data_IF_385371905629
#
_entry.id   IF_385371905629
#
_cell.length_a   1.000
_cell.length_b   1.000
_cell.length_c   1.000
_cell.angle_alpha   90.00
_cell.angle_beta   90.00
_cell.angle_gamma   90.00
#
_symmetry.space_group_name_H-M   'P 1'
#
loop_
_entity.id
_entity.type
_entity.pdbx_description
1 polymer ?
#
# COMPACT_ATOMS: atom_id res chain seq x y z
N UNK A 1 -82.14 5.13 42.53
CA UNK A 1 -81.55 6.03 43.29
C UNK A 1 -79.88 6.13 42.82
N UNK A 2 -79.23 7.24 42.75
CA UNK A 2 -77.84 7.74 42.97
C UNK A 2 -76.79 7.27 41.86
N UNK A 3 -76.75 8.38 41.18
CA UNK A 3 -75.45 8.72 40.44
C UNK A 3 -74.44 9.13 41.82
N UNK A 4 -73.16 8.45 41.06
CA UNK A 4 -71.85 9.14 41.61
C UNK A 4 -70.73 8.78 40.31
N UNK A 5 -70.22 9.06 39.80
CA UNK A 5 -68.61 9.21 39.14
C UNK A 5 -68.12 10.12 40.01
N UNK A 6 -66.95 10.03 40.29
CA UNK A 6 -65.71 10.91 39.23
C UNK A 6 -64.15 9.61 39.00
N UNK A 7 -63.62 10.49 37.98
CA UNK A 7 -62.85 10.37 37.14
C UNK A 7 -61.08 10.09 38.02
N UNK A 8 -60.33 10.30 37.19
CA UNK A 8 -59.56 8.91 37.19
C UNK A 8 -57.64 8.97 37.76
N UNK A 9 -57.40 7.99 38.03
CA UNK A 9 -55.83 8.20 38.32
C UNK A 9 -54.64 7.25 37.42
N UNK A 10 -53.80 8.06 36.45
CA UNK A 10 -53.19 7.29 35.81
C UNK A 10 -51.85 6.89 36.68
N UNK A 11 -51.45 5.44 36.42
CA UNK A 11 -50.08 4.71 36.93
C UNK A 11 -49.74 3.20 36.39
N UNK A 12 -49.20 3.35 35.89
CA UNK A 12 -47.98 3.71 35.42
C UNK A 12 -47.41 2.27 34.13
N UNK A 13 -46.95 2.41 33.32
CA UNK A 13 -45.91 1.62 32.57
C UNK A 13 -45.19 1.07 32.89
N UNK A 14 -45.08 -0.48 32.65
CA UNK A 14 -44.05 -0.91 32.80
C UNK A 14 -43.78 -1.93 31.45
N UNK A 15 -42.95 -1.01 30.65
CA UNK A 15 -42.03 -1.97 28.82
C UNK A 15 -41.08 -2.07 29.59
N UNK A 16 -41.04 -3.35 29.35
CA UNK A 16 -39.61 -3.73 29.60
C UNK A 16 -38.64 -4.19 28.58
N UNK A 17 -38.47 -2.36 27.80
CA UNK A 17 -37.56 -2.71 26.75
C UNK A 17 -35.77 -3.59 27.16
N UNK A 18 -35.90 -4.53 26.51
CA UNK A 18 -34.65 -4.81 26.42
C UNK A 18 -33.37 -4.38 25.40
N UNK A 19 -33.02 -3.51 25.44
CA UNK A 19 -31.98 -3.36 24.73
C UNK A 19 -30.68 -3.62 24.22
N UNK A 20 -30.40 -4.86 23.93
CA UNK A 20 -29.67 -5.11 23.34
C UNK A 20 -28.47 -4.11 22.78
N UNK A 21 -27.90 -4.19 22.91
CA UNK A 21 -26.59 -3.60 22.73
C UNK A 21 -25.62 -4.32 22.27
N UNK A 22 -25.86 -4.64 21.13
CA UNK A 22 -24.95 -5.16 20.25
C UNK A 22 -23.86 -3.80 20.01
N UNK A 23 -22.53 -4.27 21.09
CA UNK A 23 -21.53 -3.86 20.73
C UNK A 23 -20.69 -4.76 19.94
N UNK A 24 -21.18 -4.09 18.73
CA UNK A 24 -20.67 -4.18 17.25
C UNK A 24 -18.97 -4.33 18.08
N UNK A 25 -18.31 -5.25 18.15
CA UNK A 25 -16.43 -5.25 17.94
C UNK A 25 -16.52 -4.86 16.57
N UNK A 26 -16.50 -3.58 16.21
CA UNK A 26 -15.66 -3.05 15.34
C UNK A 26 -14.46 -3.73 14.81
N UNK A 27 -13.90 -4.81 15.27
CA UNK A 27 -12.44 -5.05 14.41
C UNK A 27 -12.02 -4.34 13.19
N UNK A 28 -11.10 -3.37 12.92
CA UNK A 28 -10.75 -2.48 12.07
C UNK A 28 -9.89 -4.16 11.63
N UNK A 29 -9.80 -4.67 11.97
CA UNK A 29 -8.33 -6.00 11.69
C UNK A 29 -8.14 -6.26 10.48
N UNK A 30 -9.22 -6.47 9.55
CA UNK A 30 -9.52 -7.61 8.57
C UNK A 30 -9.14 -7.38 6.89
N UNK A 31 -9.71 -5.67 7.10
CA UNK A 31 -9.26 -5.56 5.70
C UNK A 31 -8.26 -4.79 5.23
N UNK A 32 -7.05 -4.73 6.02
CA UNK A 32 -5.82 -3.42 5.85
C UNK A 32 -5.00 -4.50 5.15
N UNK A 33 -4.64 -5.54 4.81
CA UNK A 33 -3.74 -6.28 3.86
C UNK A 33 -4.01 -6.44 2.39
N UNK A 34 -4.26 -6.13 1.84
CA UNK A 34 -4.83 -5.90 0.05
C UNK A 34 -3.84 -7.12 -0.52
N UNK A 35 -2.72 -7.82 0.06
CA UNK A 35 -2.00 -8.60 -0.83
C UNK A 35 -1.96 -9.93 -0.38
N UNK A 36 -2.51 -9.92 1.37
CA UNK A 36 -2.85 -11.45 2.64
C UNK A 36 -3.93 -11.76 2.80
N UNK A 37 -4.15 -12.88 2.62
CA UNK A 37 -5.16 -13.64 2.85
C UNK A 37 -5.34 -14.35 4.39
N UNK A 38 -3.76 -14.86 4.29
CA UNK A 38 -3.38 -15.60 5.46
C UNK A 38 -2.44 -14.82 5.98
N UNK A 39 -1.91 -14.94 7.61
CA UNK A 39 -1.23 -13.78 8.24
C UNK A 39 -0.84 -12.35 7.11
N UNK A 40 -2.23 -11.76 7.53
CA UNK A 40 -2.52 -10.48 7.00
C UNK A 40 -0.99 -9.63 8.26
N UNK A 41 -0.45 -8.53 6.99
CA UNK A 41 0.49 -7.64 7.75
C UNK A 41 -0.11 -6.27 7.86
N UNK A 42 0.15 -5.96 9.42
CA UNK A 42 -0.43 -4.01 9.41
C UNK A 42 0.07 -3.34 8.38
N UNK A 43 -1.07 -3.05 7.41
CA UNK A 43 -0.45 -1.92 6.12
C UNK A 43 -1.53 -0.36 7.08
N UNK A 44 -1.90 -0.57 7.19
CA UNK A 44 -2.90 0.54 8.18
C UNK A 44 -3.99 0.89 7.29
N UNK A 45 -5.28 1.49 7.40
CA UNK A 45 -6.64 1.68 6.72
C UNK A 45 -6.76 2.51 5.92
N UNK A 46 -5.39 3.98 6.48
CA UNK A 46 -5.47 4.80 4.95
C UNK A 46 -4.67 4.86 3.83
N UNK A 47 -3.89 4.19 4.34
CA UNK A 47 -2.67 3.15 3.11
C UNK A 47 -3.89 2.64 2.27
N UNK A 48 -4.10 1.34 3.04
CA UNK A 48 -5.04 0.35 2.41
C UNK A 48 -6.25 1.09 1.18
N UNK A 49 -6.97 2.27 1.90
CA UNK A 49 -7.80 2.93 1.29
C UNK A 49 -7.35 3.49 -0.07
N UNK A 50 -6.10 4.35 0.26
CA UNK A 50 -4.90 4.35 -0.97
C UNK A 50 -4.87 3.79 -2.10
N UNK A 51 -4.41 2.61 -1.75
CA UNK A 51 -4.34 1.31 -2.35
C UNK A 51 -5.80 1.21 -3.61
N UNK A 52 -6.67 0.62 -2.76
CA UNK A 52 -7.43 0.94 -3.51
C UNK A 52 -8.06 1.62 -4.22
N UNK A 53 -8.35 2.57 -4.13
CA UNK A 53 -8.53 4.40 -4.36
C UNK A 53 -7.76 4.43 -5.60
N UNK A 54 -6.17 3.88 -6.20
CA UNK A 54 -5.55 3.85 -7.10
C UNK A 54 -5.73 2.35 -7.72
N UNK A 55 -5.42 1.16 -7.42
CA UNK A 55 -5.73 0.18 -8.32
C UNK A 55 -6.74 -0.66 -7.86
N UNK A 56 -7.72 -0.19 -7.75
CA UNK A 56 -9.13 -1.05 -7.59
C UNK A 56 -10.12 -0.08 -8.28
N UNK A 57 -10.19 0.79 -7.87
CA UNK A 57 -11.13 2.29 -8.60
C UNK A 57 -10.33 3.67 -9.44
N UNK A 58 -9.15 3.10 -9.70
CA UNK A 58 -8.37 4.07 -10.63
C UNK A 58 -8.82 5.73 -10.34
N UNK A 59 -8.79 5.97 -8.94
CA UNK A 59 -9.40 7.31 -8.51
C UNK A 59 -8.28 8.10 -7.97
N UNK A 60 -7.08 8.48 -8.82
CA UNK A 60 -5.92 8.90 -8.70
C UNK A 60 -5.95 10.12 -7.16
N UNK A 61 -7.11 11.73 -7.75
CA UNK A 61 -7.32 12.57 -7.02
C UNK A 61 -7.54 11.73 -5.79
N UNK A 62 -8.50 10.98 -5.55
CA UNK A 62 -9.18 10.47 -4.18
C UNK A 62 -8.03 9.88 -3.39
N UNK A 63 -6.79 9.16 -4.20
CA UNK A 63 -5.92 8.65 -3.75
C UNK A 63 -4.66 9.15 -3.06
N UNK A 64 -4.83 10.57 -4.13
CA UNK A 64 -3.65 11.58 -3.34
C UNK A 64 -4.18 12.38 -1.91
N UNK A 65 -5.71 12.67 -1.72
CA UNK A 65 -5.75 12.97 -0.52
C UNK A 65 -5.87 11.89 0.50
N UNK A 66 -5.98 10.48 0.19
CA UNK A 66 -5.73 9.74 1.21
C UNK A 66 -4.31 9.49 1.89
N UNK A 67 -3.68 9.37 0.86
CA UNK A 67 -2.21 9.43 1.23
C UNK A 67 -1.61 10.48 2.09
N UNK A 68 -1.88 11.74 1.57
CA UNK A 68 -1.65 12.60 2.63
C UNK A 68 -2.29 12.84 4.17
N UNK A 69 -3.18 12.04 4.45
CA UNK A 69 -3.98 11.20 5.89
C UNK A 69 -3.28 10.26 6.22
N UNK A 70 -2.96 9.14 5.09
CA UNK A 70 -2.14 7.95 5.64
C UNK A 70 -0.26 8.38 6.01
N UNK A 71 0.10 9.25 5.34
CA UNK A 71 1.60 9.67 5.83
C UNK A 71 1.65 10.31 7.19
N UNK A 72 0.35 11.10 7.67
CA UNK A 72 0.25 11.77 9.20
C UNK A 72 0.09 10.36 9.75
N UNK A 73 -0.47 9.64 9.46
CA UNK A 73 -1.71 8.39 10.82
C UNK A 73 -1.13 7.22 10.60
N UNK A 74 -0.08 7.01 9.75
CA UNK A 74 0.48 5.70 9.59
C UNK A 74 1.98 5.95 9.32
N UNK A 75 2.65 6.65 9.69
CA UNK A 75 3.76 7.47 9.23
C UNK A 75 5.10 6.53 9.60
N UNK A 76 4.71 4.79 9.74
CA UNK A 76 5.96 3.73 9.58
C UNK A 76 5.70 3.35 8.94
N UNK A 77 4.54 3.53 7.71
CA UNK A 77 4.21 2.41 6.51
C UNK A 77 4.89 2.92 5.28
N UNK A 78 5.92 2.23 4.56
CA UNK A 78 6.62 2.60 3.46
C UNK A 78 5.52 2.35 2.05
N UNK A 79 4.50 1.82 2.05
CA UNK A 79 4.00 1.68 1.05
C UNK A 79 3.56 2.94 0.70
N UNK A 80 2.40 3.75 1.50
CA UNK A 80 1.98 4.86 1.62
C UNK A 80 2.79 6.03 0.91
N UNK A 81 4.73 6.33 1.17
CA UNK A 81 5.48 6.83 0.84
C UNK A 81 5.46 6.35 -0.76
N UNK A 82 5.73 4.68 -0.97
CA UNK A 82 5.45 4.51 -2.50
C UNK A 82 4.60 5.06 -3.33
N UNK A 83 3.57 5.01 -3.01
CA UNK A 83 2.75 5.22 -3.62
C UNK A 83 2.18 6.61 -4.03
N UNK A 84 2.88 7.27 -2.96
CA UNK A 84 2.71 8.61 -3.09
C UNK A 84 4.11 9.52 -3.68
N UNK A 85 5.01 8.51 -4.02
CA UNK A 85 6.32 8.72 -5.13
C UNK A 85 5.69 8.33 -6.10
N UNK A 86 5.25 7.02 -6.61
CA UNK A 86 4.82 6.57 -8.08
C UNK A 86 4.22 7.79 -8.41
N UNK A 87 2.71 8.27 -7.60
CA UNK A 87 1.71 9.40 -8.61
C UNK A 87 2.63 10.44 -8.68
N UNK A 88 3.99 10.59 -8.28
CA UNK A 88 4.66 12.02 -8.26
C UNK A 88 5.28 11.65 -9.97
N UNK A 89 5.72 10.47 -10.06
CA UNK A 89 6.50 10.00 -11.10
C UNK A 89 5.66 9.91 -12.88
N UNK A 90 4.21 9.48 -12.49
CA UNK A 90 3.25 9.84 -13.47
C UNK A 90 2.94 11.50 -13.68
N UNK A 91 2.79 12.30 -12.87
CA UNK A 91 2.56 13.67 -12.77
C UNK A 91 3.56 14.20 -12.94
N UNK A 92 4.88 13.98 -13.35
CA UNK A 92 6.06 14.21 -13.35
C UNK A 92 6.58 15.48 -12.30
N UNK A 93 5.99 15.14 -11.38
CA UNK A 93 6.41 16.27 -10.05
C UNK A 93 7.73 15.62 -9.07
N UNK A 94 8.56 15.85 -9.97
CA UNK A 94 10.46 15.34 -9.60
C UNK A 94 10.88 15.70 -8.22
N UNK A 95 9.72 17.09 -7.83
CA UNK A 95 10.31 16.92 -6.35
C UNK A 95 9.48 16.61 -4.99
N UNK A 96 8.29 16.06 -5.11
CA UNK A 96 7.62 15.10 -4.89
C UNK A 96 7.92 14.05 -4.85
N UNK A 97 8.40 13.73 -6.24
CA UNK A 97 9.08 12.30 -6.14
C UNK A 97 10.50 11.82 -5.52
N UNK A 98 11.81 12.37 -5.24
CA UNK A 98 12.59 13.06 -4.79
C UNK A 98 12.05 12.53 -3.58
N UNK A 99 11.45 13.30 -2.52
CA UNK A 99 10.99 13.47 -1.32
C UNK A 99 10.75 12.01 -0.68
N UNK A 100 9.91 11.13 -1.42
CA UNK A 100 8.72 10.21 -1.27
C UNK A 100 9.63 9.08 -1.23
N UNK A 101 10.79 9.00 -2.67
CA UNK A 101 11.25 7.98 -2.77
C UNK A 101 12.89 7.73 -1.34
N UNK A 102 13.52 8.69 -0.95
CA UNK A 102 13.54 8.82 0.23
C UNK A 102 13.19 8.15 1.25
N UNK A 103 11.83 8.88 1.25
CA UNK A 103 11.30 8.83 2.83
C UNK A 103 10.81 6.97 2.65
N UNK A 104 10.76 6.42 1.47
CA UNK A 104 10.46 5.00 1.19
C UNK A 104 11.39 4.33 1.66
N UNK A 105 12.45 4.54 1.23
CA UNK A 105 14.23 4.22 1.82
C UNK A 105 14.56 4.10 3.20
N UNK A 106 14.12 5.25 3.73
CA UNK A 106 14.13 5.36 5.04
C UNK A 106 13.30 4.88 6.08
N UNK A 107 11.91 5.00 5.99
CA UNK A 107 10.90 3.86 6.41
C UNK A 107 11.53 2.28 6.18
N UNK A 108 11.56 1.81 5.08
CA UNK A 108 12.00 0.73 4.66
C UNK A 108 13.36 0.10 5.37
N UNK A 109 14.16 0.62 5.65
CA UNK A 109 15.72 0.95 6.31
C UNK A 109 15.41 0.18 7.69
N UNK A 110 14.15 0.89 8.41
CA UNK A 110 14.08 0.89 10.36
C UNK A 110 13.72 -0.04 10.03
N UNK A 111 11.97 -0.48 8.72
CA UNK A 111 11.45 -1.78 8.81
C UNK A 111 11.87 -2.98 9.15
N UNK A 112 12.91 -3.18 8.23
CA UNK A 112 14.33 -4.54 8.27
C UNK A 112 14.47 -4.99 9.41
N UNK A 113 14.30 -4.61 10.66
CA UNK A 113 14.96 -5.04 11.78
C UNK A 113 13.28 -6.04 12.29
N UNK A 114 12.83 -5.34 12.15
CA UNK A 114 11.02 -6.29 12.74
C UNK A 114 10.57 -6.93 11.63
N UNK A 115 10.61 -6.60 10.03
CA UNK A 115 10.08 -7.20 9.09
C UNK A 115 10.67 -7.35 7.98
N UNK A 116 11.81 -8.25 8.01
CA UNK A 116 13.19 -8.29 7.29
C UNK A 116 12.28 -8.29 5.23
N UNK A 117 11.23 -9.25 4.92
CA UNK A 117 10.98 -9.02 4.35
C UNK A 117 10.24 -7.58 3.81
N UNK A 118 9.46 -7.07 4.77
CA UNK A 118 8.67 -5.43 3.93
C UNK A 118 9.74 -4.84 3.96
N UNK A 119 10.58 -4.23 4.60
CA UNK A 119 11.91 -3.63 4.79
C UNK A 119 12.97 -3.58 3.86
N UNK A 120 12.66 -4.88 3.19
CA UNK A 120 13.97 -5.13 2.01
C UNK A 120 13.32 -4.73 0.82
N UNK A 121 12.02 -5.35 0.44
CA UNK A 121 11.38 -5.18 -0.41
C UNK A 121 10.98 -3.96 -0.78
N UNK A 122 10.29 -2.82 0.02
CA UNK A 122 10.14 -1.35 -0.64
C UNK A 122 11.47 -0.40 0.23
N UNK A 123 12.91 -1.14 0.77
CA UNK A 123 14.01 -0.68 -0.11
C UNK A 123 14.62 -0.83 -1.39
N UNK A 124 14.27 -2.12 -1.87
CA UNK A 124 14.16 -2.11 -3.52
C UNK A 124 13.43 -1.56 -3.91
N UNK A 125 12.48 -0.76 -3.85
CA UNK A 125 11.03 0.13 -4.17
C UNK A 125 11.40 1.19 -4.40
N UNK A 126 12.32 1.82 -3.02
CA UNK A 126 12.77 3.07 -2.87
C UNK A 126 13.85 3.47 -3.38
N UNK A 127 14.95 2.30 -3.85
CA UNK A 127 16.07 2.40 -5.28
C UNK A 127 15.52 2.14 -6.38
N UNK A 128 14.45 1.61 -6.76
CA UNK A 128 14.10 1.67 -8.20
C UNK A 128 13.22 3.39 -8.43
N UNK A 129 12.84 4.14 -7.76
CA UNK A 129 12.21 5.40 -7.93
C UNK A 129 13.23 6.30 -7.90
N UNK A 130 14.45 6.18 -7.01
CA UNK A 130 15.60 7.34 -7.42
C UNK A 130 16.36 6.74 -8.41
N UNK A 131 16.31 5.50 -9.27
CA UNK A 131 16.46 5.23 -10.04
C UNK A 131 16.50 6.24 -11.49
N UNK A 132 14.97 5.27 -11.71
CA UNK A 132 13.96 6.43 -12.25
C UNK A 132 13.77 8.00 -12.16
N UNK A 133 14.31 8.90 -11.15
CA UNK A 133 14.60 10.21 -11.16
C UNK A 133 15.46 10.48 -11.65
N UNK A 134 16.82 9.87 -11.61
CA UNK A 134 17.66 9.98 -12.16
C UNK A 134 18.17 10.01 -13.28
N UNK A 135 17.14 9.46 -14.04
CA UNK A 135 16.92 9.03 -15.48
C UNK A 135 16.16 10.03 -15.74
N UNK A 136 15.02 10.34 -15.63
CA UNK A 136 13.92 11.52 -15.60
C UNK A 136 14.94 13.16 -15.67
N UNK A 137 15.66 13.26 -14.48
CA UNK A 137 16.66 14.75 -14.44
C UNK A 137 17.53 14.83 -15.27
N UNK A 138 18.45 13.49 -15.37
CA UNK A 138 20.02 13.37 -15.89
C UNK A 138 19.82 13.07 -17.44
N UNK A 139 18.90 12.90 -17.95
CA UNK A 139 18.94 11.67 -19.11
C UNK A 139 19.46 10.89 -18.87
N UNK A 140 19.23 9.78 -20.47
CA UNK A 140 19.76 8.09 -20.38
C UNK A 140 21.44 8.46 -20.21
N UNK A 141 21.66 9.16 -21.09
CA UNK A 141 23.40 9.35 -21.29
C UNK A 141 24.44 9.56 -20.35
N UNK A 142 23.59 10.79 -19.62
CA UNK A 142 24.11 10.79 -18.01
C UNK A 142 23.91 10.23 -16.99
N UNK A 143 22.79 9.93 -16.63
CA UNK A 143 22.15 9.11 -15.66
C UNK A 143 22.18 7.69 -15.34
N UNK A 144 22.81 7.15 -16.50
CA UNK A 144 22.91 5.57 -17.10
C UNK A 144 23.38 4.93 -15.89
N UNK A 145 24.95 5.73 -15.02
CA UNK A 145 26.12 4.89 -14.34
C UNK A 145 25.11 5.04 -13.54
N UNK A 146 24.77 5.95 -12.62
CA UNK A 146 24.08 6.41 -11.51
C UNK A 146 22.91 5.23 -11.18
N UNK A 147 22.14 5.24 -12.31
CA UNK A 147 20.58 4.62 -12.58
C UNK A 147 21.19 3.21 -12.16
N UNK A 148 21.96 2.45 -12.79
CA UNK A 148 22.42 1.19 -12.69
C UNK A 148 23.07 0.71 -11.48
N UNK A 149 24.01 1.90 -10.67
CA UNK A 149 24.21 1.84 -9.48
C UNK A 149 22.85 1.32 -8.72
N UNK A 150 21.92 2.35 -8.42
CA UNK A 150 20.20 2.42 -7.90
C UNK A 150 19.60 0.69 -8.15
N UNK A 151 20.40 0.19 -9.52
CA UNK A 151 19.43 -1.35 -10.16
C UNK A 151 20.10 -2.27 -9.50
N UNK A 152 21.69 -2.24 -9.10
CA UNK A 152 22.10 -2.98 -7.88
C UNK A 152 21.59 -3.09 -6.95
N UNK A 153 21.12 -1.75 -5.84
CA UNK A 153 20.96 -1.97 -4.67
C UNK A 153 19.56 -2.89 -4.91
N UNK A 154 18.56 -2.59 -5.96
CA UNK A 154 17.03 -3.25 -5.88
C UNK A 154 17.23 -4.56 -6.06
N UNK A 155 18.29 -5.14 -6.80
CA UNK A 155 18.40 -6.67 -7.15
C UNK A 155 18.88 -7.33 -5.22
N UNK A 156 20.19 -6.76 -4.80
CA UNK A 156 20.10 -7.43 -3.28
C UNK A 156 19.42 -7.17 -2.53
N UNK A 157 18.89 -6.22 -2.40
CA UNK A 157 16.95 -6.25 -1.76
C UNK A 157 16.18 -7.23 -2.29
N UNK A 158 15.87 -6.93 -3.23
CA UNK A 158 14.68 -8.52 -3.31
C UNK A 158 15.60 -9.66 -3.50
N UNK A 159 16.82 -10.10 -3.31
CA UNK A 159 17.48 -10.98 -3.26
C UNK A 159 17.40 -11.89 -1.79
N UNK A 160 17.29 -10.37 -0.51
CA UNK A 160 17.35 -10.51 0.45
C UNK A 160 15.84 -10.78 1.57
N UNK A 161 14.74 -10.06 0.79
CA UNK A 161 13.39 -10.40 0.74
C UNK A 161 13.15 -11.68 0.45
N UNK A 162 13.16 -12.59 -0.95
CA UNK A 162 12.67 -13.41 -0.93
C UNK A 162 13.86 -14.58 -0.66
N UNK A 163 15.01 -14.25 0.11
CA UNK A 163 15.26 -15.10 1.31
C UNK A 163 14.19 -15.50 2.21
N UNK A 164 13.59 -14.66 2.43
CA UNK A 164 12.71 -14.45 3.97
C UNK A 164 11.18 -15.58 3.26
N UNK A 165 10.76 -14.73 2.18
CA UNK A 165 9.50 -15.74 1.83
C UNK A 165 9.08 -15.28 0.02
N UNK A 166 9.68 -16.09 -0.74
CA UNK A 166 9.76 -16.20 -2.41
C UNK A 166 8.22 -16.29 -2.64
N UNK A 167 7.17 -16.85 -1.87
CA UNK A 167 6.17 -16.95 -2.49
C UNK A 167 5.04 -15.56 -1.94
N UNK A 168 5.75 -14.96 -1.12
CA UNK A 168 4.73 -13.68 -0.58
C UNK A 168 4.11 -12.58 -2.06
N UNK A 169 3.09 -12.48 -1.78
CA UNK A 169 2.02 -12.19 -2.82
C UNK A 169 2.47 -10.30 -2.99
N UNK A 170 2.84 -9.52 -2.30
CA UNK A 170 3.34 -8.06 -2.19
C UNK A 170 4.39 -8.34 -2.71
N UNK A 171 5.42 -9.42 -2.35
CA UNK A 171 6.70 -9.58 -3.02
C UNK A 171 6.66 -9.21 -4.46
N UNK A 172 5.69 -10.26 -5.15
CA UNK A 172 6.03 -10.93 -6.14
C UNK A 172 5.09 -9.84 -7.08
N UNK A 173 4.23 -8.86 -6.68
CA UNK A 173 3.22 -8.13 -7.31
C UNK A 173 4.45 -6.99 -7.21
N UNK A 174 5.12 -6.57 -6.63
CA UNK A 174 6.10 -5.49 -6.74
C UNK A 174 7.11 -5.63 -7.71
N UNK A 175 7.83 -6.40 -7.28
CA UNK A 175 8.81 -7.51 -8.10
C UNK A 175 8.42 -7.18 -9.95
N UNK A 176 7.57 -8.30 -10.07
CA UNK A 176 6.96 -8.19 -11.38
C UNK A 176 6.74 -6.98 -12.07
N UNK A 177 6.34 -5.76 -11.44
CA UNK A 177 6.30 -4.60 -11.99
C UNK A 177 7.07 -3.78 -12.00
N UNK A 178 8.35 -4.10 -11.51
CA UNK A 178 9.86 -3.54 -11.79
C UNK A 178 10.36 -4.35 -12.53
N UNK A 179 10.10 -5.96 -12.62
CA UNK A 179 10.50 -6.38 -13.83
C UNK A 179 9.93 -6.05 -15.14
N UNK A 180 8.78 -5.70 -15.42
CA UNK A 180 7.92 -5.44 -16.65
C UNK A 180 8.65 -3.92 -16.91
N UNK A 181 8.61 -2.72 -15.84
CA UNK A 181 9.14 -1.28 -16.47
C UNK A 181 10.65 -1.65 -16.73
N UNK A 182 11.38 -2.30 -16.22
CA UNK A 182 12.44 -2.41 -16.77
C UNK A 182 12.52 -3.45 -18.63
N UNK A 183 12.01 -4.21 -18.60
CA UNK A 183 11.81 -4.83 -19.78
C UNK A 183 11.26 -3.70 -20.86
N UNK A 184 10.36 -2.83 -20.64
CA UNK A 184 10.01 -2.25 -21.65
C UNK A 184 10.52 -0.58 -22.06
N UNK A 185 11.91 -0.48 -20.92
CA UNK A 185 12.19 0.35 -21.03
C UNK A 185 14.00 0.22 -21.49
N UNK A 186 14.85 -1.46 -21.00
CA UNK A 186 15.89 -1.75 -21.32
C UNK A 186 16.07 -2.88 -22.58
N UNK A 187 16.59 -2.82 -23.29
CA UNK A 187 16.95 -4.07 -24.49
C UNK A 187 17.13 -5.46 -23.93
N UNK A 188 17.52 -5.59 -22.79
CA UNK A 188 17.66 -6.99 -22.24
C UNK A 188 16.88 -8.05 -21.74
N UNK A 189 15.76 -7.58 -21.27
CA UNK A 189 14.87 -8.16 -20.68
C UNK A 189 13.60 -8.53 -21.78
N UNK A 190 12.70 -9.60 -21.25
CA UNK A 190 11.48 -9.91 -22.35
C UNK A 190 10.08 -8.97 -21.46
N UNK A 191 9.48 -8.65 -21.80
CA UNK A 191 8.16 -8.23 -21.05
C UNK A 191 7.47 -9.68 -21.22
N UNK A 192 7.22 -10.34 -21.87
CA UNK A 192 6.19 -11.23 -21.41
C UNK A 192 6.90 -12.09 -20.43
N UNK A 193 7.96 -12.56 -20.25
CA UNK A 193 7.99 -13.49 -18.96
C UNK A 193 8.19 -12.72 -17.57
N UNK A 194 8.18 -11.83 -17.37
CA UNK A 194 7.60 -11.09 -16.35
C UNK A 194 5.95 -10.71 -16.43
N UNK A 195 5.45 -10.66 -17.17
CA UNK A 195 4.00 -10.94 -17.25
C UNK A 195 3.31 -12.31 -16.79
N UNK A 196 3.76 -13.15 -17.48
CA UNK A 196 3.73 -14.52 -16.92
C UNK A 196 3.52 -14.59 -15.56
N UNK A 197 5.40 -13.86 -14.68
CA UNK A 197 5.35 -14.69 -13.46
C UNK A 197 4.37 -13.69 -12.47
N UNK A 198 3.96 -12.37 -12.94
CA UNK A 198 2.82 -11.52 -12.18
C UNK A 198 1.48 -12.34 -12.25
N UNK A 199 1.05 -12.99 -13.23
CA UNK A 199 -0.52 -14.06 -13.62
C UNK A 199 -0.41 -14.83 -12.63
N UNK A 200 0.70 -15.68 -12.09
CA UNK A 200 1.33 -16.82 -11.66
C UNK A 200 1.31 -16.20 -9.94
N UNK A 201 1.80 -15.96 -9.75
CA UNK A 201 2.10 -15.51 -8.28
C UNK A 201 1.78 -14.22 -7.49
N UNK A 202 1.50 -13.35 -8.05
CA UNK A 202 1.24 -11.82 -7.45
C UNK A 202 -0.55 -11.78 -7.50
N UNK A 203 -0.21 -10.97 -5.63
CA UNK A 203 -1.91 -10.78 -5.81
C UNK A 203 -1.82 -9.00 -5.05
N UNK A 204 -3.30 -8.30 -5.27
CA UNK A 204 -4.75 -8.86 -5.35
C UNK A 204 -4.25 -9.33 -6.93
N UNK A 205 -5.88 -10.35 -7.88
CA UNK A 205 -5.62 -11.29 -8.63
C UNK A 205 -6.55 -9.96 -9.92
N UNK A 206 -6.99 -8.39 -9.29
CA UNK A 206 -7.38 -7.86 -10.37
C UNK A 206 -6.41 -7.11 -10.69
N UNK A 207 -4.88 -7.17 -10.68
CA UNK A 207 -3.82 -5.99 -10.73
C UNK A 207 -2.97 -7.47 -11.88
N UNK A 208 -3.16 -8.00 -11.66
CA UNK A 208 -2.20 -9.12 -13.25
C UNK A 208 -3.39 -9.51 -14.12
#
# INVERSE_FOLDING_TARGET
>A
MKKRFPIPTRLAQIAFSVALILSALVHPSLAADPFRTNQPRNIGDNTTAAFNAIFQQGNYSTAERILKEAISKEPNEPLAYAMRASLAYANKDWGTLDTYSEKTLEIAQKLISTDPLRGNLYAAVGHFLEGGLILARQGTAQGAPQALSRLREVYQHLDKAEAVSKTDPELNLLKGYMDLLLAVNLPFANPQDAIQRLEMNAAPRYLV
#
